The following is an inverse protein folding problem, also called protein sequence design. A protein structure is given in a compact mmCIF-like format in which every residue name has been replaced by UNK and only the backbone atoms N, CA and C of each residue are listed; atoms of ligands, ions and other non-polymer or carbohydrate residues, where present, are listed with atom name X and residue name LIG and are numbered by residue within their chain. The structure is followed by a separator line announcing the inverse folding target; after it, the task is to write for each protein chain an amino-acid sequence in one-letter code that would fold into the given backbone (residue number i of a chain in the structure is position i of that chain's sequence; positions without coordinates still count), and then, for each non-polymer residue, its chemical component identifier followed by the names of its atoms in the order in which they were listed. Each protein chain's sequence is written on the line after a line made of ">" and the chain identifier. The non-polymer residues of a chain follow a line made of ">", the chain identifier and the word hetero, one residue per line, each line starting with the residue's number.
data_IF_472977589751
#
_entry.id   IF_472977589751
#
_cell.length_a   1.000
_cell.length_b   1.000
_cell.length_c   1.000
_cell.angle_alpha   90.00
_cell.angle_beta   90.00
_cell.angle_gamma   90.00
#
_symmetry.space_group_name_H-M   'P 1'
#
loop_
_entity.id
_entity.type
_entity.pdbx_description
1 polymer ?
#
# COMPACT_ATOMS: atom_id res chain seq x y z
N UNK A 1 5.43 56.41 -15.05
CA UNK A 1 5.62 56.21 -13.42
C UNK A 1 3.18 55.50 -13.20
N UNK A 2 2.75 56.32 -13.79
CA UNK A 2 1.14 55.59 -13.28
C UNK A 2 0.67 54.64 -13.97
N UNK A 3 1.12 53.83 -14.69
CA UNK A 3 1.13 52.35 -15.63
C UNK A 3 1.79 51.58 -14.57
N UNK A 4 2.92 52.12 -13.84
CA UNK A 4 3.25 50.91 -12.55
C UNK A 4 2.37 50.65 -11.53
N UNK A 5 2.14 51.99 -11.01
CA UNK A 5 1.29 52.06 -9.75
C UNK A 5 -0.23 51.51 -10.16
N UNK A 6 -0.33 51.36 -11.27
CA UNK A 6 -2.32 50.96 -11.91
C UNK A 6 -1.53 49.27 -11.72
N UNK A 7 -0.67 48.45 -11.47
CA UNK A 7 -0.71 47.64 -11.82
C UNK A 7 0.14 46.36 -10.32
N UNK A 8 0.82 47.50 -9.82
CA UNK A 8 0.93 47.22 -8.18
C UNK A 8 -0.50 46.90 -8.02
N UNK A 9 -1.14 48.14 -7.70
CA UNK A 9 -2.60 48.03 -7.29
C UNK A 9 -3.43 46.95 -7.37
N UNK A 10 -3.39 46.46 -9.18
CA UNK A 10 -4.16 45.21 -9.65
C UNK A 10 -3.81 44.15 -8.66
N UNK A 11 -2.58 43.58 -8.57
CA UNK A 11 -1.67 42.82 -8.16
C UNK A 11 -2.25 42.47 -6.21
N UNK A 12 -2.06 44.02 -5.49
CA UNK A 12 -3.01 43.48 -4.49
C UNK A 12 -4.29 43.32 -4.23
N UNK A 13 -4.99 43.78 -4.93
CA UNK A 13 -6.49 43.70 -5.27
C UNK A 13 -6.66 42.05 -5.60
N UNK A 14 -5.53 41.63 -5.95
CA UNK A 14 -6.17 39.90 -6.50
C UNK A 14 -5.43 39.05 -5.62
N UNK A 15 -4.34 39.41 -4.73
CA UNK A 15 -4.02 38.82 -3.63
C UNK A 15 -4.97 38.55 -2.56
N UNK A 16 -5.40 40.13 -2.20
CA UNK A 16 -6.43 40.40 -1.12
C UNK A 16 -7.65 39.59 -1.20
N UNK A 17 -8.05 39.74 -2.34
CA UNK A 17 -8.91 38.52 -2.95
C UNK A 17 -9.41 36.90 -3.39
N UNK A 18 -7.66 36.32 -3.72
CA UNK A 18 -7.73 35.30 -3.29
C UNK A 18 -7.76 35.28 -1.40
N UNK A 19 -7.42 35.71 -1.12
CA UNK A 19 -6.97 35.80 0.75
C UNK A 19 -8.56 35.80 1.37
N UNK A 20 -9.26 37.14 0.98
CA UNK A 20 -10.66 36.79 1.21
C UNK A 20 -11.40 36.01 0.67
N UNK A 21 -11.34 35.31 -0.42
CA UNK A 21 -12.21 34.19 -0.62
C UNK A 21 -11.53 33.00 -0.37
N UNK A 22 -10.29 32.62 0.25
CA UNK A 22 -10.02 31.68 1.24
C UNK A 22 -10.86 32.03 2.64
N UNK A 23 -10.59 33.31 3.41
CA UNK A 23 -11.13 33.33 5.05
C UNK A 23 -12.79 33.21 4.66
N UNK A 24 -13.48 33.30 3.52
CA UNK A 24 -14.81 33.27 2.77
C UNK A 24 -14.93 31.87 3.00
N UNK A 25 -14.33 31.00 2.39
CA UNK A 25 -14.62 29.30 2.40
C UNK A 25 -14.30 29.04 3.54
N UNK A 26 -13.32 28.80 4.53
CA UNK A 26 -13.36 29.07 5.90
C UNK A 26 -14.63 29.39 6.73
N UNK A 27 -15.01 30.55 6.48
CA UNK A 27 -16.20 31.46 7.11
C UNK A 27 -17.68 31.20 6.82
N UNK A 28 -18.10 30.74 5.66
CA UNK A 28 -19.33 30.67 4.70
C UNK A 28 -19.21 28.67 4.67
N UNK A 29 -19.76 28.23 5.99
CA UNK A 29 -20.50 26.64 6.16
C UNK A 29 -19.21 25.93 6.32
N UNK A 30 -18.02 26.08 7.04
CA UNK A 30 -17.33 24.57 7.75
C UNK A 30 -18.96 24.08 8.74
N UNK A 31 -19.61 23.28 8.31
CA UNK A 31 -20.14 22.46 9.51
C UNK A 31 -18.78 21.19 9.89
N UNK A 32 -17.92 22.07 11.18
CA UNK A 32 -17.12 21.18 11.90
C UNK A 32 -17.59 19.57 11.82
N UNK A 33 -16.70 19.09 11.06
CA UNK A 33 -17.21 17.99 11.06
C UNK A 33 -17.16 17.15 11.74
N UNK A 34 -16.57 17.04 12.42
CA UNK A 34 -15.60 16.72 14.25
C UNK A 34 -16.72 17.20 14.96
N UNK A 35 -16.68 18.10 14.81
CA UNK A 35 -17.83 17.98 15.71
C UNK A 35 -19.63 18.07 15.60
N UNK A 36 -19.78 18.16 14.27
CA UNK A 36 -21.45 17.17 13.72
C UNK A 36 -20.86 15.71 14.65
N UNK A 37 -20.20 15.43 14.03
CA UNK A 37 -20.04 13.97 14.27
C UNK A 37 -19.83 13.36 16.16
N UNK A 38 -19.32 14.29 16.97
CA UNK A 38 -19.49 13.87 17.97
C UNK A 38 -20.88 14.52 18.41
N UNK A 39 -21.52 15.64 18.29
CA UNK A 39 -23.10 15.71 18.28
C UNK A 39 -24.42 14.78 18.53
N UNK A 40 -23.54 13.93 17.60
CA UNK A 40 -24.54 12.97 16.75
C UNK A 40 -24.12 12.23 17.06
N UNK A 41 -23.15 11.38 18.02
CA UNK A 41 -22.99 10.20 18.51
C UNK A 41 -22.51 9.45 17.53
N UNK A 42 -21.89 9.66 16.30
CA UNK A 42 -21.00 9.18 15.28
C UNK A 42 -19.83 9.23 15.26
N UNK A 43 -19.01 9.68 16.31
CA UNK A 43 -17.62 9.96 16.61
C UNK A 43 -18.09 9.91 18.08
N UNK A 44 -17.12 8.69 18.94
CA UNK A 44 -17.23 8.56 20.39
C UNK A 44 -15.27 8.80 20.74
N UNK A 45 -14.86 9.56 21.82
CA UNK A 45 -13.86 9.66 22.46
C UNK A 45 -13.48 8.00 23.09
N UNK A 46 -12.56 7.33 23.13
CA UNK A 46 -12.36 6.32 23.86
C UNK A 46 -12.25 6.69 25.17
N UNK A 47 -12.42 6.04 26.30
CA UNK A 47 -12.53 6.21 27.72
C UNK A 47 -11.63 4.78 27.68
N UNK A 48 -10.80 4.63 28.42
CA UNK A 48 -9.70 3.49 28.83
C UNK A 48 -10.41 2.36 29.29
N UNK A 49 -11.59 2.11 29.71
CA UNK A 49 -12.15 1.10 30.62
C UNK A 49 -13.39 0.55 30.09
N UNK A 50 -13.70 0.23 28.86
CA UNK A 50 -14.71 -0.79 28.32
C UNK A 50 -14.78 -1.03 26.87
N UNK A 51 -14.20 -1.68 26.06
CA UNK A 51 -13.30 -2.80 24.83
C UNK A 51 -14.95 -3.27 23.93
N UNK A 52 -15.80 -3.91 24.67
CA UNK A 52 -16.65 -4.97 24.26
C UNK A 52 -17.34 -5.41 25.18
N UNK A 53 -18.65 -4.97 25.06
CA UNK A 53 -19.69 -5.63 26.26
C UNK A 53 -20.52 -6.90 25.32
N UNK A 54 -20.35 -8.07 26.01
CA UNK A 54 -21.08 -9.15 25.56
C UNK A 54 -21.95 -9.88 26.58
N UNK A 55 -23.41 -10.02 25.69
CA UNK A 55 -24.33 -10.93 26.64
C UNK A 55 -25.11 -11.86 26.03
N UNK A 56 -24.95 -12.88 26.95
CA UNK A 56 -25.39 -13.75 26.50
C UNK A 56 -26.91 -13.51 26.06
N UNK A 57 -26.96 -14.38 24.63
CA UNK A 57 -28.74 -14.55 24.22
C UNK A 57 -29.37 -15.50 24.08
N UNK A 58 -30.51 -15.61 24.11
CA UNK A 58 -31.00 -16.71 24.33
C UNK A 58 -31.37 -17.02 22.16
N UNK A 59 -31.08 -18.27 21.71
CA UNK A 59 -31.55 -18.32 20.17
C UNK A 59 -32.98 -18.47 20.01
N UNK A 60 -33.45 -17.93 19.34
CA UNK A 60 -34.88 -17.67 19.64
C UNK A 60 -35.48 -18.67 18.20
N UNK A 61 -36.68 -19.54 18.02
CA UNK A 61 -36.82 -19.82 16.75
C UNK A 61 -36.78 -19.14 15.74
N UNK A 62 -36.94 -18.28 15.69
CA UNK A 62 -37.37 -17.08 14.40
C UNK A 62 -36.03 -16.68 13.88
N UNK A 63 -35.01 -16.68 14.66
CA UNK A 63 -33.24 -16.52 14.80
C UNK A 63 -32.46 -17.32 14.03
N UNK A 64 -32.90 -19.07 14.50
CA UNK A 64 -32.56 -20.03 13.84
C UNK A 64 -33.33 -20.57 12.74
N UNK A 65 -34.49 -20.15 12.44
CA UNK A 65 -34.97 -20.41 11.07
C UNK A 65 -34.11 -19.03 9.79
N UNK A 66 -33.43 -17.91 10.13
CA UNK A 66 -32.49 -17.29 9.50
C UNK A 66 -31.62 -17.49 9.17
N UNK A 67 -31.06 -18.23 10.40
CA UNK A 67 -29.60 -18.94 9.96
C UNK A 67 -29.77 -19.97 9.29
N UNK A 68 -30.80 -21.17 9.15
CA UNK A 68 -30.71 -22.28 8.42
C UNK A 68 -30.84 -22.01 6.96
N UNK A 69 -31.40 -20.79 6.54
CA UNK A 69 -32.13 -20.13 5.16
C UNK A 69 -31.20 -19.90 4.75
N UNK A 70 -30.12 -19.28 5.58
CA UNK A 70 -28.87 -18.80 5.18
C UNK A 70 -28.31 -19.82 4.20
N UNK A 71 -27.63 -18.92 2.66
CA UNK A 71 -27.41 -20.23 1.56
C UNK A 71 -25.81 -19.91 1.48
N UNK A 72 -25.20 -19.54 2.36
CA UNK A 72 -23.58 -19.12 2.58
C UNK A 72 -22.99 -20.32 3.70
N UNK A 73 -24.11 -20.24 4.80
CA UNK A 73 -24.04 -21.70 5.78
C UNK A 73 -24.39 -22.71 5.03
N UNK A 74 -24.69 -22.97 4.47
CA UNK A 74 -25.37 -23.77 3.77
C UNK A 74 -23.88 -24.62 2.84
N UNK A 75 -23.36 -23.88 1.98
CA UNK A 75 -22.59 -24.32 1.16
C UNK A 75 -21.11 -24.50 1.91
N UNK A 76 -20.97 -23.73 3.69
CA UNK A 76 -20.52 -24.14 4.89
C UNK A 76 -20.29 -24.80 5.57
N UNK A 77 -21.35 -26.34 5.17
CA UNK A 77 -22.05 -27.25 6.36
C UNK A 77 -22.58 -26.98 7.11
N UNK A 78 -22.95 -25.76 7.98
CA UNK A 78 -23.27 -25.03 8.86
C UNK A 78 -24.80 -24.88 9.25
N UNK A 79 -25.25 -25.37 10.58
CA UNK A 79 -26.84 -24.49 10.79
C UNK A 79 -27.15 -24.23 12.12
N UNK A 80 -28.07 -23.55 12.48
CA UNK A 80 -28.23 -23.10 13.98
C UNK A 80 -27.88 -24.21 14.89
N UNK A 81 -28.36 -25.98 14.71
CA UNK A 81 -28.26 -26.77 15.42
C UNK A 81 -27.13 -27.18 15.86
N UNK A 82 -25.77 -26.65 15.16
CA UNK A 82 -24.20 -26.59 15.42
C UNK A 82 -23.94 -25.48 16.82
N UNK A 83 -25.01 -24.63 17.01
CA UNK A 83 -24.66 -23.32 18.22
C UNK A 83 -24.20 -24.06 19.22
N UNK A 84 -22.76 -23.35 19.77
CA UNK A 84 -22.76 -23.69 21.29
C UNK A 84 -23.22 -22.62 22.10
N UNK A 85 -22.88 -21.30 21.58
CA UNK A 85 -23.47 -20.17 22.26
C UNK A 85 -23.89 -19.04 21.29
N UNK A 86 -24.61 -18.54 21.86
CA UNK A 86 -25.31 -17.09 20.88
C UNK A 86 -25.43 -15.80 21.76
N UNK A 87 -24.63 -14.91 21.47
CA UNK A 87 -24.16 -13.80 22.12
C UNK A 87 -24.80 -12.49 21.22
N UNK A 88 -25.40 -11.58 22.10
CA UNK A 88 -25.64 -9.97 21.37
C UNK A 88 -24.12 -9.72 22.22
N UNK A 89 -23.68 -8.61 20.83
CA UNK A 89 -22.35 -8.14 21.11
C UNK A 89 -22.26 -6.34 20.95
N UNK A 90 -21.95 -5.92 21.81
CA UNK A 90 -21.56 -4.47 21.61
C UNK A 90 -20.17 -4.19 21.15
N UNK A 91 -19.64 -4.20 20.05
CA UNK A 91 -18.45 -3.99 19.41
C UNK A 91 -18.27 -2.42 19.19
N UNK A 92 -17.68 -1.32 20.04
CA UNK A 92 -17.31 -0.14 19.85
C UNK A 92 -16.96 -0.07 18.15
N UNK A 93 -15.72 -0.86 17.68
CA UNK A 93 -14.96 -1.01 16.32
C UNK A 93 -15.70 -1.62 15.13
N UNK A 94 -16.51 -1.99 15.50
CA UNK A 94 -17.59 -3.08 14.44
C UNK A 94 -18.21 -2.72 15.28
N UNK A 95 -19.45 -1.51 14.80
CA UNK A 95 -20.68 -1.50 15.40
C UNK A 95 -21.75 -1.76 14.69
N UNK A 96 -21.45 -2.39 13.08
CA UNK A 96 -22.00 -3.54 12.37
C UNK A 96 -22.22 -5.05 13.04
N UNK A 97 -21.67 -5.58 13.95
CA UNK A 97 -21.64 -6.76 14.28
C UNK A 97 -22.33 -6.39 15.37
N UNK A 98 -23.55 -7.51 15.75
CA UNK A 98 -24.93 -7.37 16.77
C UNK A 98 -24.99 -8.58 17.27
N UNK A 99 -24.60 -9.72 16.96
CA UNK A 99 -24.35 -10.98 17.29
C UNK A 99 -22.77 -11.77 16.97
N UNK A 100 -23.08 -12.65 17.74
CA UNK A 100 -21.68 -13.31 17.80
C UNK A 100 -22.37 -14.97 17.88
N UNK A 101 -22.14 -15.51 17.01
CA UNK A 101 -22.13 -17.50 17.53
C UNK A 101 -21.05 -18.08 17.17
N UNK A 102 -20.88 -18.72 18.22
CA UNK A 102 -19.82 -20.16 17.89
C UNK A 102 -20.07 -21.03 17.93
N UNK A 103 -19.69 -22.39 16.89
CA UNK A 103 -20.48 -22.85 16.55
C UNK A 103 -19.10 -25.11 17.22
N UNK A 104 -19.91 -26.05 16.66
CA UNK A 104 -19.29 -27.39 17.15
C UNK A 104 -18.02 -27.47 16.61
N UNK A 105 -17.68 -27.20 15.30
CA UNK A 105 -16.55 -27.24 14.36
C UNK A 105 -15.42 -26.46 14.41
N UNK A 106 -15.82 -25.53 15.98
CA UNK A 106 -14.71 -24.50 16.03
C UNK A 106 -14.88 -23.15 15.22
N UNK A 107 -15.78 -23.00 14.41
CA UNK A 107 -16.28 -21.50 13.47
C UNK A 107 -16.62 -20.42 14.62
N UNK A 108 -16.63 -19.60 14.29
CA UNK A 108 -16.91 -17.97 15.12
C UNK A 108 -17.91 -17.20 13.67
N UNK A 109 -18.59 -17.24 13.95
CA UNK A 109 -19.90 -16.15 12.90
C UNK A 109 -20.35 -14.87 13.83
N UNK A 110 -20.24 -13.68 12.90
CA UNK A 110 -20.71 -12.73 13.10
C UNK A 110 -21.70 -11.99 12.28
N UNK A 111 -22.80 -11.32 13.14
CA UNK A 111 -23.97 -11.17 12.26
C UNK A 111 -24.47 -9.36 12.73
N UNK A 112 -25.21 -9.08 11.38
CA UNK A 112 -25.74 -7.56 11.98
C UNK A 112 -27.16 -8.14 12.53
N UNK A 113 -28.19 -6.78 12.55
CA UNK A 113 -29.06 -6.63 13.05
C UNK A 113 -30.29 -7.23 12.49
N UNK A 114 -29.77 -7.95 11.41
CA UNK A 114 -30.74 -8.82 10.25
C UNK A 114 -30.90 -9.64 9.95
N UNK A 115 -29.49 -10.32 10.99
CA UNK A 115 -29.01 -11.49 11.02
C UNK A 115 -27.95 -11.94 9.00
N UNK A 116 -27.65 -10.97 8.81
CA UNK A 116 -26.63 -11.41 7.83
C UNK A 116 -25.39 -11.44 8.18
N UNK A 117 -24.70 -12.20 7.05
CA UNK A 117 -23.07 -12.57 7.57
C UNK A 117 -22.52 -11.46 8.08
N UNK A 118 -21.20 -10.92 8.44
CA UNK A 118 -21.04 -9.56 8.59
C UNK A 118 -19.25 -10.65 8.48
N UNK A 119 -19.29 -11.42 9.47
CA UNK A 119 -17.79 -12.36 9.61
C UNK A 119 -18.02 -13.95 9.62
N UNK A 120 -16.88 -14.25 9.26
CA UNK A 120 -16.60 -15.83 9.52
C UNK A 120 -15.26 -16.00 9.58
N UNK A 121 -14.67 -17.19 10.95
CA UNK A 121 -13.58 -17.49 10.85
C UNK A 121 -13.47 -18.95 11.22
N UNK A 122 -13.05 -19.88 10.67
CA UNK A 122 -12.48 -20.91 11.24
C UNK A 122 -11.06 -21.56 10.88
N UNK A 123 -10.61 -21.35 12.00
CA UNK A 123 -9.06 -21.97 12.11
C UNK A 123 -8.85 -23.68 12.79
N UNK A 124 -9.87 -24.09 12.48
CA UNK A 124 -9.66 -25.32 12.86
C UNK A 124 -9.59 -26.07 11.92
N UNK A 125 -8.15 -26.79 11.92
CA UNK A 125 -7.87 -27.29 10.77
C UNK A 125 -8.56 -28.70 10.15
N UNK A 126 -9.51 -29.49 10.92
CA UNK A 126 -10.16 -30.53 10.77
C UNK A 126 -11.28 -30.24 9.80
N UNK A 127 -11.99 -29.02 9.83
CA UNK A 127 -13.14 -28.84 8.80
C UNK A 127 -12.63 -28.65 7.41
N UNK A 128 -13.48 -28.93 6.56
CA UNK A 128 -13.43 -29.38 4.85
C UNK A 128 -14.41 -28.41 4.76
N UNK A 129 -14.57 -27.99 2.85
CA UNK A 129 -15.76 -27.58 2.18
C UNK A 129 -15.96 -29.24 2.05
N UNK A 130 -17.59 -29.38 1.93
CA UNK A 130 -17.78 -30.66 1.35
C UNK A 130 -17.59 -30.95 -0.02
N UNK A 131 -16.88 -32.07 -0.09
CA UNK A 131 -16.04 -32.46 -1.65
C UNK A 131 -17.46 -32.53 -2.66
N UNK A 132 -18.13 -32.08 -2.78
CA UNK A 132 -19.03 -31.62 -3.47
C UNK A 132 -19.12 -30.44 -4.06
N UNK A 133 -18.13 -29.42 -3.56
CA UNK A 133 -18.35 -27.67 -3.69
C UNK A 133 -17.36 -27.77 -3.69
N UNK A 134 -17.24 -26.77 -5.39
CA UNK A 134 -15.99 -26.34 -5.54
C UNK A 134 -15.94 -24.91 -4.74
N UNK A 135 -13.78 -24.60 -4.44
CA UNK A 135 -14.20 -22.90 -4.34
C UNK A 135 -14.72 -22.35 -4.62
N UNK A 136 -14.91 -22.03 -6.09
CA UNK A 136 -15.78 -21.03 -7.04
C UNK A 136 -17.02 -21.29 -6.82
N UNK A 137 -17.74 -22.56 -7.07
CA UNK A 137 -18.90 -22.38 -6.27
C UNK A 137 -19.51 -21.32 -5.13
N UNK A 138 -18.41 -21.51 -4.13
CA UNK A 138 -18.86 -20.92 -2.47
C UNK A 138 -18.56 -19.38 -3.14
N UNK A 139 -17.74 -19.37 -3.64
CA UNK A 139 -16.96 -17.36 -4.15
C UNK A 139 -18.34 -16.71 -5.10
N UNK A 140 -19.16 -17.44 -5.87
CA UNK A 140 -20.34 -17.42 -6.44
C UNK A 140 -21.03 -17.19 -5.72
N UNK A 141 -21.35 -18.13 -4.64
CA UNK A 141 -22.50 -17.96 -3.57
C UNK A 141 -22.34 -16.42 -3.13
N UNK A 142 -21.36 -16.39 -2.52
CA UNK A 142 -21.08 -15.29 -1.57
C UNK A 142 -20.47 -14.05 -2.28
N UNK A 143 -20.37 -13.74 -4.00
CA UNK A 143 -20.84 -13.03 -4.74
C UNK A 143 -22.31 -12.66 -5.19
N UNK A 144 -23.34 -13.89 -5.06
CA UNK A 144 -24.20 -13.69 -5.16
C UNK A 144 -24.95 -12.67 -3.89
N UNK A 145 -25.18 -13.61 -2.47
CA UNK A 145 -25.53 -12.83 -1.36
C UNK A 145 -25.57 -11.92 -0.75
N UNK A 146 -23.91 -11.35 -1.32
CA UNK A 146 -23.33 -10.06 -0.93
C UNK A 146 -23.39 -9.28 -2.12
N UNK A 147 -24.20 -9.45 -3.52
CA UNK A 147 -24.45 -8.65 -4.66
C UNK A 147 -23.22 -7.80 -4.74
N UNK A 148 -21.94 -8.72 -4.95
CA UNK A 148 -20.87 -8.26 -5.94
C UNK A 148 -20.60 -8.48 -7.47
N UNK A 149 -21.07 -7.29 -7.80
CA UNK A 149 -21.03 -7.36 -9.39
C UNK A 149 -19.74 -7.41 -10.59
N UNK A 150 -19.93 -6.58 -11.07
CA UNK A 150 -18.88 -6.49 -12.30
C UNK A 150 -18.26 -4.79 -12.22
N UNK A 151 -18.83 -4.13 -11.12
CA UNK A 151 -18.25 -2.94 -10.36
C UNK A 151 -17.39 -3.38 -9.58
N UNK A 152 -17.39 -4.14 -8.98
CA UNK A 152 -16.01 -5.06 -7.74
C UNK A 152 -14.82 -4.85 -9.01
N UNK A 153 -13.61 -4.56 -8.24
CA UNK A 153 -12.06 -4.93 -8.34
C UNK A 153 -11.67 -6.51 -7.91
N UNK A 154 -11.62 -7.14 -8.70
CA UNK A 154 -11.05 -8.27 -8.32
C UNK A 154 -9.49 -8.23 -8.21
N UNK A 155 -9.15 -8.81 -6.84
CA UNK A 155 -7.98 -9.08 -6.06
C UNK A 155 -7.58 -10.83 -6.03
N UNK A 156 -6.28 -11.54 -6.28
CA UNK A 156 -5.91 -12.66 -5.21
C UNK A 156 -4.26 -12.74 -4.89
N UNK A 157 -4.23 -12.82 -3.83
CA UNK A 157 -2.88 -12.64 -3.23
C UNK A 157 -2.54 -14.56 -2.17
N UNK A 158 -1.67 -14.71 -2.64
CA UNK A 158 -1.03 -16.19 -2.03
C UNK A 158 0.27 -15.36 -0.58
N UNK A 159 -0.87 -15.65 0.51
CA UNK A 159 -0.28 -14.89 1.90
C UNK A 159 0.00 -16.16 2.43
N UNK A 160 1.53 -16.34 3.00
CA UNK A 160 1.92 -17.47 4.31
C UNK A 160 1.50 -18.94 3.65
N UNK A 161 1.41 -19.23 2.35
CA UNK A 161 0.53 -20.44 2.05
C UNK A 161 -0.68 -20.70 2.10
N UNK A 162 -1.74 -19.69 2.29
CA UNK A 162 -3.12 -19.35 1.88
C UNK A 162 -3.21 -18.26 0.29
N UNK A 163 -4.71 -18.76 -0.06
CA UNK A 163 -5.09 -17.99 -0.91
C UNK A 163 -6.05 -16.82 -0.35
N UNK A 164 -5.78 -15.27 -0.24
CA UNK A 164 -6.72 -14.00 0.42
C UNK A 164 -7.12 -13.73 -1.41
N UNK A 165 -8.84 -13.56 -1.32
CA UNK A 165 -9.18 -13.30 -2.33
C UNK A 165 -10.19 -12.12 -2.32
N UNK A 166 -10.25 -10.94 -2.95
CA UNK A 166 -10.52 -9.66 -1.94
C UNK A 166 -11.18 -9.01 -3.53
N UNK A 167 -12.93 -8.55 -2.93
CA UNK A 167 -13.55 -7.58 -4.42
C UNK A 167 -13.99 -6.29 -3.71
N UNK A 168 -13.13 -5.06 -3.96
CA UNK A 168 -13.60 -3.65 -4.03
C UNK A 168 -14.73 -3.23 -4.59
N UNK A 169 -15.79 -2.44 -4.38
CA UNK A 169 -16.02 -1.48 -5.18
C UNK A 169 -15.50 -0.41 -5.64
N UNK A 170 -15.32 -0.45 -7.30
CA UNK A 170 -14.56 0.58 -7.71
C UNK A 170 -15.59 1.70 -8.34
N UNK A 171 -15.05 2.88 -7.81
CA UNK A 171 -15.87 3.86 -7.99
C UNK A 171 -15.57 4.39 -9.44
N UNK A 172 -16.09 4.48 -10.74
CA UNK A 172 -15.19 4.45 -11.60
C UNK A 172 -15.35 6.45 -11.84
N UNK A 173 -16.24 6.95 -11.13
CA UNK A 173 -16.24 8.55 -11.41
C UNK A 173 -15.25 9.33 -10.65
N UNK A 174 -14.68 8.75 -9.47
CA UNK A 174 -13.88 9.13 -8.80
C UNK A 174 -12.86 8.55 -9.29
N UNK A 175 -12.26 7.21 -9.88
CA UNK A 175 -11.27 6.20 -9.90
C UNK A 175 -10.52 6.24 -9.17
N UNK A 176 -11.23 5.57 -7.75
CA UNK A 176 -10.83 4.76 -6.60
C UNK A 176 -11.74 3.70 -6.11
N UNK A 177 -11.14 2.91 -5.57
CA UNK A 177 -11.30 1.33 -4.86
C UNK A 177 -12.18 2.20 -3.30
N UNK A 178 -13.38 1.35 -2.87
CA UNK A 178 -13.81 1.74 -1.58
C UNK A 178 -13.80 0.26 -0.53
N UNK A 179 -12.70 0.97 -0.36
CA UNK A 179 -11.97 -0.66 0.93
C UNK A 179 -13.12 -0.71 2.24
N UNK A 180 -14.45 0.20 2.34
CA UNK A 180 -15.38 -0.41 3.24
C UNK A 180 -16.86 -0.47 2.51
N UNK A 181 -16.81 -1.03 0.77
CA UNK A 181 -17.77 -1.61 0.38
C UNK A 181 -16.96 -2.72 -0.20
N UNK A 182 -16.52 -3.55 0.62
CA UNK A 182 -15.48 -5.10 0.02
C UNK A 182 -16.18 -6.57 0.54
N UNK A 183 -15.77 -7.84 -0.12
CA UNK A 183 -15.84 -8.29 0.18
C UNK A 183 -14.19 -8.94 0.79
N UNK A 184 -13.64 -9.51 1.64
CA UNK A 184 -12.51 -10.27 1.74
C UNK A 184 -12.87 -12.27 1.82
N UNK A 185 -12.19 -13.06 1.37
CA UNK A 185 -12.51 -14.50 1.74
C UNK A 185 -10.74 -14.95 1.61
N UNK A 186 -10.47 -15.72 2.73
CA UNK A 186 -9.38 -16.20 2.70
C UNK A 186 -9.26 -17.64 2.43
N UNK A 187 -8.69 -18.69 2.06
CA UNK A 187 -8.99 -19.99 1.77
C UNK A 187 -7.12 -20.67 2.18
N UNK A 188 -7.50 -21.95 2.41
CA UNK A 188 -6.08 -22.75 2.68
C UNK A 188 -5.37 -22.82 1.17
N UNK A 189 -3.72 -22.96 1.24
CA UNK A 189 -2.94 -23.60 0.02
C UNK A 189 -3.95 -24.31 -1.29
N UNK A 190 -4.46 -25.83 -0.48
CA UNK A 190 -5.11 -26.29 -1.53
C UNK A 190 -6.96 -26.10 -1.97
N UNK A 191 -7.14 -24.72 -1.45
CA UNK A 191 -8.46 -24.15 -2.39
C UNK A 191 -9.51 -25.33 -1.12
N UNK A 192 -9.42 -25.75 -0.36
CA UNK A 192 -10.26 -26.85 0.19
C UNK A 192 -10.70 -26.55 1.72
N UNK A 193 -10.67 -25.40 2.10
CA UNK A 193 -11.21 -24.67 3.17
C UNK A 193 -11.22 -23.31 3.30
N UNK A 194 -12.62 -22.71 3.45
CA UNK A 194 -12.79 -21.11 3.47
C UNK A 194 -12.18 -21.12 5.36
N UNK A 195 -11.37 -19.88 5.69
CA UNK A 195 -10.37 -19.79 6.81
C UNK A 195 -11.30 -18.41 7.41
N UNK A 196 -11.39 -17.48 6.56
CA UNK A 196 -12.11 -16.38 7.09
C UNK A 196 -12.80 -15.44 6.00
N UNK A 197 -14.33 -15.16 5.91
CA UNK A 197 -14.98 -14.27 5.35
C UNK A 197 -15.58 -12.87 6.05
N UNK A 198 -15.06 -12.42 5.34
CA UNK A 198 -15.76 -10.64 5.71
C UNK A 198 -16.29 -9.79 4.91
N UNK A 199 -17.46 -9.04 5.45
CA UNK A 199 -17.70 -8.33 4.53
C UNK A 199 -18.03 -6.78 4.82
N UNK A 200 -17.52 -6.04 4.10
CA UNK A 200 -17.74 -4.26 4.73
C UNK A 200 -18.74 -3.90 3.64
N UNK A 201 -19.45 -3.16 4.33
CA UNK A 201 -20.74 -2.59 3.48
C UNK A 201 -21.53 -1.33 3.81
N UNK A 202 -20.52 0.02 4.28
CA UNK A 202 -20.39 0.56 4.68
C UNK A 202 -20.79 1.90 4.36
N UNK A 203 -21.99 2.89 4.56
CA UNK A 203 -22.65 3.73 3.78
C UNK A 203 -21.35 4.96 3.73
N UNK A 204 -21.48 5.33 2.19
CA UNK A 204 -20.20 6.72 2.07
C UNK A 204 -21.08 7.47 1.55
N UNK A 205 -20.25 9.18 1.60
CA UNK A 205 -20.75 10.25 0.98
C UNK A 205 -19.53 11.36 1.46
N UNK A 206 -19.32 11.92 0.47
CA UNK A 206 -20.41 12.44 -1.22
C UNK A 206 -19.87 11.21 -2.20
N UNK A 207 -20.50 11.12 -3.11
CA UNK A 207 -20.23 10.03 -4.16
C UNK A 207 -19.58 10.83 -5.26
N UNK A 208 -19.69 12.02 -5.16
CA UNK A 208 -18.80 13.25 -6.23
C UNK A 208 -17.88 14.03 -5.34
N UNK A 209 -16.31 14.63 -5.95
CA UNK A 209 -15.80 15.55 -5.65
C UNK A 209 -16.24 17.07 -5.90
N UNK A 210 -16.36 17.85 -4.73
CA UNK A 210 -17.01 19.49 -4.89
C UNK A 210 -15.93 20.25 -5.23
N UNK A 211 -14.55 20.18 -4.00
CA UNK A 211 -13.61 20.71 -4.45
C UNK A 211 -12.49 19.93 -5.64
N UNK A 212 -11.68 21.26 -6.02
CA UNK A 212 -10.35 20.51 -7.07
C UNK A 212 -8.76 20.05 -6.20
N UNK A 213 -8.56 18.49 -7.13
CA UNK A 213 -7.39 18.94 -6.63
C UNK A 213 -6.49 19.75 -6.18
N UNK A 214 -5.84 20.45 -6.87
CA UNK A 214 -5.37 21.64 -6.55
C UNK A 214 -5.73 22.36 -5.06
N UNK A 215 -6.97 22.42 -5.10
CA UNK A 215 -7.47 23.34 -3.25
C UNK A 215 -6.91 22.26 -2.50
N UNK A 216 -7.50 21.11 -2.68
CA UNK A 216 -6.95 19.83 -1.71
C UNK A 216 -5.22 19.69 -1.07
N UNK A 217 -4.47 20.01 -2.43
CA UNK A 217 -3.00 20.07 -1.96
C UNK A 217 -2.45 21.21 -1.39
N UNK A 218 -3.03 22.66 -1.13
CA UNK A 218 -2.80 23.53 -0.91
C UNK A 218 -3.15 23.75 0.59
N UNK A 219 -4.42 22.87 1.27
CA UNK A 219 -5.17 22.90 2.40
C UNK A 219 -4.55 21.44 3.05
N UNK A 220 -3.32 20.19 2.56
CA UNK A 220 -2.69 19.69 3.36
C UNK A 220 -1.12 19.93 3.55
N UNK A 221 -0.57 21.28 2.47
CA UNK A 221 0.55 21.79 2.77
C UNK A 221 -0.02 22.69 4.13
N UNK A 222 -1.09 23.43 4.25
CA UNK A 222 -1.07 24.58 5.49
C UNK A 222 -1.49 23.52 7.01
N UNK A 223 -1.51 22.06 6.78
CA UNK A 223 -2.06 21.67 8.22
C UNK A 223 -0.24 21.98 8.91
N UNK A 224 0.71 21.60 8.84
CA UNK A 224 1.64 22.09 9.77
C UNK A 224 2.12 22.89 9.27
N UNK A 225 3.67 23.76 9.69
CA UNK A 225 4.45 24.83 9.00
C UNK A 225 5.89 23.69 8.26
N UNK A 226 6.19 22.87 9.03
CA UNK A 226 7.06 21.82 8.61
C UNK A 226 6.71 21.15 7.05
N UNK A 227 5.65 21.19 6.75
CA UNK A 227 4.88 20.48 5.06
C UNK A 227 5.19 21.30 3.96
N UNK A 228 6.30 20.39 3.60
CA UNK A 228 7.34 21.00 2.07
C UNK A 228 6.90 21.06 0.92
N UNK A 229 6.12 19.21 0.06
CA UNK A 229 6.20 19.50 -0.94
C UNK A 229 4.92 18.14 -0.72
N UNK A 230 4.12 18.67 -1.91
CA UNK A 230 3.07 16.97 -1.95
C UNK A 230 4.08 16.90 -3.34
N UNK A 231 4.17 15.19 -2.76
CA UNK A 231 4.56 13.77 -3.74
C UNK A 231 3.74 13.32 -4.59
N UNK A 232 2.21 13.25 -3.84
CA UNK A 232 0.81 12.31 -4.26
C UNK A 232 -0.17 12.95 -3.93
N UNK A 233 -1.21 12.61 -4.82
CA UNK A 233 -2.86 13.17 -4.27
C UNK A 233 -3.31 12.35 -5.46
N UNK A 234 -4.16 11.10 -4.52
CA UNK A 234 -5.51 10.04 -4.86
C UNK A 234 -6.64 10.35 -4.46
N UNK A 235 -8.15 10.21 -5.17
CA UNK A 235 -8.73 9.66 -4.90
C UNK A 235 -8.86 8.88 -3.63
N UNK A 236 -9.58 8.81 -2.56
CA UNK A 236 -9.94 7.64 -1.76
C UNK A 236 -11.10 7.56 -0.85
N UNK A 237 -11.34 6.74 0.26
CA UNK A 237 -13.07 6.62 1.16
C UNK A 237 -11.78 5.81 2.20
N UNK A 238 -12.20 7.03 3.63
CA UNK A 238 -11.94 6.93 4.60
C UNK A 238 -12.67 7.14 5.59
N UNK A 239 -12.91 6.68 6.84
CA UNK A 239 -13.64 6.89 8.02
C UNK A 239 -12.41 8.29 8.33
N UNK A 240 -12.85 9.37 8.92
CA UNK A 240 -12.80 10.05 9.79
C UNK A 240 -11.66 9.46 10.48
N UNK A 241 -10.61 9.80 10.79
CA UNK A 241 -9.56 9.77 12.21
C UNK A 241 -9.29 11.18 13.27
N UNK A 242 -9.03 12.00 12.37
CA UNK A 242 -8.83 13.64 13.20
C UNK A 242 -7.41 13.66 13.39
N UNK A 243 -6.39 12.75 12.87
CA UNK A 243 -4.91 12.42 13.25
C UNK A 243 -4.22 13.42 13.38
N UNK A 244 -4.53 14.64 12.24
CA UNK A 244 -3.68 16.09 12.32
C UNK A 244 -3.60 16.98 13.85
N UNK A 245 -5.03 16.50 14.69
CA UNK A 245 -5.77 17.53 15.46
C UNK A 245 -4.55 17.27 16.88
N UNK A 246 -4.13 18.35 17.75
CA UNK A 246 -3.13 18.84 18.26
C UNK A 246 -3.89 18.02 19.60
N UNK A 247 -5.41 17.25 19.56
CA UNK A 247 -5.74 17.09 21.01
C UNK A 247 -5.49 15.18 20.81
N UNK A 248 -4.96 14.68 22.16
CA UNK A 248 -4.29 13.32 21.83
C UNK A 248 -5.21 12.48 22.54
N UNK A 249 -6.29 12.33 21.91
CA UNK A 249 -7.26 11.75 22.05
C UNK A 249 -7.63 10.18 20.91
N UNK A 250 -8.00 9.31 21.54
CA UNK A 250 -8.15 8.34 20.46
C UNK A 250 -9.49 7.92 20.44
N UNK A 251 -9.68 8.18 19.13
CA UNK A 251 -11.57 8.14 18.66
C UNK A 251 -11.85 6.68 18.37
N UNK A 252 -12.58 6.16 19.02
CA UNK A 252 -13.51 5.23 18.23
C UNK A 252 -13.61 5.32 16.66
N UNK A 253 -13.73 4.35 15.52
CA UNK A 253 -13.88 4.58 13.88
C UNK A 253 -15.26 5.09 13.99
N UNK A 254 -14.98 6.24 12.96
CA UNK A 254 -15.98 7.00 12.55
C UNK A 254 -16.94 6.36 11.92
N UNK A 255 -18.18 5.77 12.42
CA UNK A 255 -19.44 4.95 11.94
C UNK A 255 -19.63 5.86 10.50
N UNK A 256 -19.48 6.76 9.56
CA UNK A 256 -19.37 7.29 8.40
C UNK A 256 -18.07 7.31 7.33
N UNK A 257 -17.95 6.72 6.23
CA UNK A 257 -17.39 6.99 5.30
C UNK A 257 -17.29 8.29 4.35
N UNK A 258 -16.13 8.49 4.17
CA UNK A 258 -16.17 9.97 3.36
C UNK A 258 -14.97 9.25 2.22
N UNK A 259 -15.51 10.16 0.95
CA UNK A 259 -14.69 10.51 -0.07
C UNK A 259 -13.62 11.81 0.27
N UNK A 260 -12.27 11.43 0.00
CA UNK A 260 -11.34 12.42 0.10
C UNK A 260 -10.30 12.26 -1.33
N UNK A 261 -9.67 13.17 -1.10
CA UNK A 261 -8.34 13.71 -1.15
C UNK A 261 -7.27 13.15 -0.45
N UNK A 262 -6.83 11.90 -0.98
CA UNK A 262 -5.77 11.73 -0.17
C UNK A 262 -4.17 12.54 -0.49
N UNK A 263 -3.73 12.85 -0.16
CA UNK A 263 -2.56 13.97 -0.48
C UNK A 263 -1.54 13.22 0.69
N UNK A 264 -0.55 12.89 -0.04
CA UNK A 264 0.98 12.39 0.40
C UNK A 264 1.64 12.97 0.28
N UNK A 265 2.31 14.35 1.29
CA UNK A 265 2.94 15.06 1.82
C UNK A 265 4.86 14.18 2.16
N UNK A 266 5.98 15.27 1.88
CA UNK A 266 7.15 14.50 1.67
C UNK A 266 7.42 13.20 2.20
N UNK A 267 7.09 12.26 0.82
CA UNK A 267 6.75 10.61 0.72
C UNK A 267 6.46 10.08 1.73
N UNK A 268 5.86 10.74 3.60
CA UNK A 268 5.58 10.13 4.66
C UNK A 268 4.30 10.28 5.30
N UNK A 269 3.79 11.57 4.90
CA UNK A 269 2.83 11.66 5.61
C UNK A 269 1.20 11.77 4.78
N UNK A 270 0.10 11.36 5.45
CA UNK A 270 -1.00 11.07 4.44
C UNK A 270 -2.02 12.34 4.64
N UNK A 271 -2.25 13.08 4.30
CA UNK A 271 -3.38 13.90 4.54
C UNK A 271 -4.81 13.89 3.74
N UNK A 272 -5.89 13.41 4.65
CA UNK A 272 -6.83 13.20 4.04
C UNK A 272 -8.24 14.28 4.22
N UNK A 273 -8.38 15.08 2.96
CA UNK A 273 -9.07 16.41 2.88
C UNK A 273 -10.44 15.96 2.55
N UNK A 274 -11.48 15.68 3.09
CA UNK A 274 -12.84 15.48 2.80
C UNK A 274 -13.11 16.00 1.48
N UNK A 275 -13.78 15.94 0.02
CA UNK A 275 -14.03 15.59 -0.82
C UNK A 275 -14.81 16.92 -1.87
N UNK A 276 -15.48 16.82 -0.09
CA UNK A 276 -16.93 17.87 -0.63
C UNK A 276 -16.72 19.13 0.32
N UNK A 277 -16.18 19.05 1.51
CA UNK A 277 -16.17 20.10 2.01
C UNK A 277 -14.51 21.22 1.84
N UNK A 278 -13.75 20.37 1.72
CA UNK A 278 -12.23 20.51 2.07
C UNK A 278 -11.68 20.97 3.74
N UNK A 279 -12.54 19.94 4.32
CA UNK A 279 -12.20 19.93 5.54
C UNK A 279 -10.80 18.56 5.94
N UNK A 280 -10.04 19.31 6.85
CA UNK A 280 -8.94 17.94 6.54
C UNK A 280 -9.51 16.66 7.95
N UNK A 281 -9.92 15.74 7.65
CA UNK A 281 -10.81 15.07 8.22
C UNK A 281 -10.03 13.89 8.72
N UNK A 282 -8.40 13.89 8.71
CA UNK A 282 -7.90 12.56 9.33
C UNK A 282 -6.26 12.71 8.41
N UNK A 283 -5.51 11.66 8.74
CA UNK A 283 -4.20 11.35 7.86
C UNK A 283 -3.51 10.17 8.99
N UNK A 284 -2.95 9.92 8.08
CA UNK A 284 -1.37 8.56 8.42
C UNK A 284 -0.11 9.01 8.77
N UNK A 285 0.73 8.42 8.63
CA UNK A 285 2.21 8.43 8.57
C UNK A 285 2.86 6.39 8.19
N UNK A 286 3.36 6.92 7.39
CA UNK A 286 4.25 5.30 6.64
C UNK A 286 5.17 4.72 8.04
N UNK A 287 4.63 3.88 8.19
CA UNK A 287 5.32 3.68 9.43
C UNK A 287 6.54 2.31 9.22
N UNK A 288 6.99 2.42 8.30
CA UNK A 288 8.24 1.84 7.17
C UNK A 288 8.80 2.69 6.81
N UNK A 289 10.22 2.99 6.79
CA UNK A 289 10.90 4.15 5.24
C UNK A 289 11.55 3.16 5.10
N UNK A 290 11.92 1.91 3.40
CA UNK A 290 13.09 1.51 3.39
C UNK A 290 13.88 2.81 2.50
N UNK A 291 14.65 2.97 2.89
CA UNK A 291 15.79 3.85 2.07
C UNK A 291 16.54 3.08 1.21
N UNK A 292 16.67 4.19 -0.06
CA UNK A 292 17.41 3.48 -1.54
C UNK A 292 18.52 4.38 -1.82
N UNK A 293 19.73 3.66 -2.32
CA UNK A 293 20.91 4.84 -2.80
C UNK A 293 21.05 4.59 -3.88
N UNK A 294 21.38 5.46 -4.57
CA UNK A 294 21.34 5.76 -5.84
C UNK A 294 22.71 6.42 -6.48
N UNK A 295 23.91 5.94 -7.20
CA UNK A 295 25.08 6.72 -7.43
C UNK A 295 25.15 5.97 -8.66
N UNK A 296 25.87 6.92 -9.40
CA UNK A 296 25.90 6.77 -10.93
C UNK A 296 27.49 7.45 -11.12
N UNK A 297 28.30 7.39 -11.96
CA UNK A 297 29.23 7.77 -12.21
C UNK A 297 29.09 8.64 -13.70
N UNK A 298 29.64 9.92 -13.71
CA UNK A 298 29.01 10.81 -14.26
C UNK A 298 29.86 10.54 -15.46
N UNK A 299 31.05 9.90 -15.82
CA UNK A 299 32.22 9.65 -16.58
C UNK A 299 30.99 8.72 -17.86
N UNK A 300 29.86 8.27 -17.72
CA UNK A 300 29.26 7.27 -18.43
C UNK A 300 28.33 7.87 -19.30
N UNK A 301 28.40 8.13 -20.82
CA UNK A 301 26.92 8.48 -21.60
C UNK A 301 25.95 8.55 -21.37
N UNK A 302 25.60 7.72 -20.39
CA UNK A 302 24.31 7.66 -19.85
C UNK A 302 23.70 7.63 -18.24
N UNK A 303 24.67 8.29 -17.55
CA UNK A 303 24.88 8.33 -16.25
C UNK A 303 23.43 8.76 -15.47
N UNK A 304 23.16 10.01 -16.29
CA UNK A 304 21.49 10.85 -15.74
C UNK A 304 20.70 9.99 -16.21
N UNK A 305 20.46 9.18 -16.98
CA UNK A 305 19.42 8.82 -17.74
C UNK A 305 18.87 7.61 -16.83
N UNK A 306 19.90 6.66 -16.52
CA UNK A 306 20.25 5.46 -15.77
C UNK A 306 19.77 5.97 -13.99
N UNK A 307 20.60 6.86 -13.39
CA UNK A 307 20.12 7.16 -11.96
C UNK A 307 18.62 7.57 -12.55
N UNK A 308 18.10 8.24 -12.90
CA UNK A 308 16.46 8.50 -13.12
C UNK A 308 15.87 7.81 -13.21
N UNK A 309 15.95 7.03 -14.01
CA UNK A 309 15.18 5.03 -14.62
C UNK A 309 15.32 4.75 -12.78
N UNK A 310 16.50 4.55 -12.72
CA UNK A 310 16.50 3.98 -10.96
C UNK A 310 15.77 4.30 -10.00
N UNK A 311 15.61 5.89 -9.90
CA UNK A 311 14.98 6.64 -8.68
C UNK A 311 13.56 6.89 -8.83
N UNK A 312 12.84 6.81 -10.57
CA UNK A 312 11.50 6.40 -10.00
C UNK A 312 11.36 4.91 -9.99
N UNK A 313 11.74 3.95 -10.47
CA UNK A 313 11.39 2.54 -9.67
C UNK A 313 11.63 2.40 -8.52
N UNK A 314 12.27 2.63 -7.64
CA UNK A 314 13.18 2.14 -6.22
C UNK A 314 11.74 3.39 -5.65
N UNK A 315 10.83 4.39 -6.13
CA UNK A 315 10.33 4.97 -5.57
C UNK A 315 9.08 4.70 -5.72
N UNK A 316 8.83 4.15 -6.65
CA UNK A 316 7.03 2.99 -7.19
C UNK A 316 7.35 1.67 -6.43
N UNK A 317 8.39 1.21 -6.03
CA UNK A 317 8.44 -0.48 -5.72
C UNK A 317 8.52 0.33 -3.84
N UNK A 318 8.48 1.31 -2.97
CA UNK A 318 8.36 1.68 -1.71
C UNK A 318 8.94 2.04 -1.02
N UNK A 319 10.32 2.73 -1.99
CA UNK A 319 11.20 3.13 -1.11
C UNK A 319 11.93 4.30 -1.38
N UNK A 320 12.38 5.61 -0.30
CA UNK A 320 12.07 6.92 -0.24
C UNK A 320 13.62 6.62 -0.10
N UNK A 321 14.07 7.69 -1.56
CA UNK A 321 15.13 7.93 -2.34
C UNK A 321 15.61 8.66 -1.87
N UNK A 322 16.34 8.30 -0.69
CA UNK A 322 16.96 9.32 0.15
C UNK A 322 18.80 9.91 -0.39
N UNK A 323 19.42 9.02 -0.76
CA UNK A 323 20.54 10.03 -1.94
C UNK A 323 20.32 9.46 -3.18
N UNK A 324 20.26 10.75 -3.99
CA UNK A 324 20.69 10.27 -5.47
C UNK A 324 21.38 11.38 -5.79
N UNK A 325 23.10 10.92 -6.43
CA UNK A 325 24.34 10.89 -6.65
C UNK A 325 25.01 10.76 -7.95
N UNK A 326 24.95 11.84 -8.98
CA UNK A 326 25.66 11.28 -10.01
C UNK A 326 27.20 12.04 -9.99
N UNK A 327 28.12 11.30 -9.95
CA UNK A 327 29.42 11.79 -9.80
C UNK A 327 30.95 10.62 -10.04
N UNK A 328 31.75 11.71 -10.38
CA UNK A 328 33.05 10.83 -10.69
C UNK A 328 33.82 10.03 -8.65
N UNK A 329 33.38 10.77 -7.83
CA UNK A 329 33.95 10.76 -6.49
C UNK A 329 32.62 9.86 -5.33
N UNK A 330 32.23 9.27 -5.73
CA UNK A 330 31.24 8.05 -5.27
C UNK A 330 31.55 7.50 -3.52
N UNK A 331 32.75 6.87 -3.42
CA UNK A 331 33.14 6.62 -2.31
C UNK A 331 32.70 6.68 -1.08
N UNK A 332 32.98 8.19 -0.64
CA UNK A 332 32.29 8.76 0.90
C UNK A 332 30.78 8.75 0.71
N UNK A 333 30.06 8.71 -0.11
CA UNK A 333 28.87 9.37 -0.45
C UNK A 333 28.32 7.53 -0.12
N UNK A 334 29.08 6.38 -0.82
CA UNK A 334 28.24 5.39 -1.26
C UNK A 334 28.56 4.84 0.60
N UNK A 335 29.63 4.88 1.25
CA UNK A 335 30.06 4.44 2.43
C UNK A 335 29.18 4.60 3.34
N UNK A 336 29.14 6.30 3.36
CA UNK A 336 28.20 6.74 3.98
C UNK A 336 26.69 6.30 4.14
N UNK A 337 26.46 6.12 3.46
CA UNK A 337 24.50 5.44 2.88
C UNK A 337 24.51 4.19 3.14
N UNK A 338 25.94 3.57 3.29
CA UNK A 338 25.66 2.04 3.38
C UNK A 338 26.18 1.95 5.25
N UNK A 339 26.37 2.92 5.69
CA UNK A 339 26.98 2.22 7.17
C UNK A 339 26.34 3.35 7.94
N UNK A 340 26.08 4.35 7.81
CA UNK A 340 25.54 5.28 8.55
C UNK A 340 23.80 5.37 8.71
N UNK A 341 23.15 4.95 8.00
CA UNK A 341 21.70 4.33 7.68
C UNK A 341 21.20 2.90 7.90
N UNK A 342 20.26 3.14 8.81
CA UNK A 342 19.40 2.33 9.31
C UNK A 342 18.62 1.38 8.66
N UNK A 343 18.19 2.25 7.81
CA UNK A 343 16.92 2.06 6.92
C UNK A 343 17.94 1.84 5.71
N UNK A 344 19.27 1.53 5.21
CA UNK A 344 19.33 1.19 4.11
C UNK A 344 19.01 0.19 3.47
N UNK A 345 18.22 -0.34 2.86
CA UNK A 345 17.35 -1.60 2.09
C UNK A 345 18.11 -1.66 0.34
N UNK A 346 17.90 -0.15 0.40
CA UNK A 346 17.64 -0.57 -1.87
C UNK A 346 18.99 0.42 -1.93
N UNK A 347 19.68 -0.46 -3.34
CA UNK A 347 21.14 0.37 -3.71
C UNK A 347 21.53 -0.01 -5.20
N UNK A 348 21.42 0.61 -5.92
CA UNK A 348 22.03 0.81 -7.53
C UNK A 348 23.38 1.66 -7.43
N UNK A 349 24.19 0.73 -8.01
CA UNK A 349 25.48 1.75 -8.55
C UNK A 349 25.64 1.09 -9.76
N UNK A 350 25.93 2.61 -10.35
CA UNK A 350 26.65 2.58 -12.07
C UNK A 350 27.87 2.98 -12.26
N UNK A 351 29.23 2.15 -12.34
CA UNK A 351 30.17 1.94 -12.76
C UNK A 351 31.30 1.33 -12.76
N UNK A 352 32.80 1.40 -12.49
CA UNK A 352 33.44 0.14 -13.28
C UNK A 352 33.14 -1.11 -12.09
N UNK A 353 33.52 -2.49 -12.64
CA UNK A 353 33.29 -3.20 -11.55
C UNK A 353 34.13 -4.60 -11.90
N UNK A 354 34.18 -5.25 -10.49
CA UNK A 354 35.16 -6.62 -10.72
C UNK A 354 34.45 -7.19 -9.64
N UNK A 355 34.25 -8.77 -9.40
CA UNK A 355 33.82 -9.21 -8.46
C UNK A 355 34.03 -9.33 -7.36
N UNK A 356 34.88 -8.05 -6.95
CA UNK A 356 35.11 -7.59 -5.45
C UNK A 356 35.02 -6.24 -5.29
N UNK A 357 35.03 -5.16 -6.72
CA UNK A 357 35.26 -3.92 -6.24
C UNK A 357 34.28 -3.10 -7.20
N UNK A 358 33.82 -2.24 -6.45
CA UNK A 358 33.28 -1.31 -7.38
C UNK A 358 34.31 0.19 -7.51
N UNK A 359 33.95 0.57 -8.66
CA UNK A 359 35.46 2.19 -8.96
C UNK A 359 34.57 3.01 -9.74
N UNK A 360 35.09 4.10 -9.68
CA UNK A 360 34.93 5.37 -11.10
C UNK A 360 36.64 5.82 -10.92
N UNK A 361 36.59 6.23 -12.50
CA UNK A 361 38.31 7.00 -12.81
C UNK A 361 39.04 6.59 -12.22
N UNK A 362 39.37 5.27 -12.03
CA UNK A 362 40.36 4.57 -11.36
C UNK A 362 40.33 4.27 -9.53
N UNK A 363 39.44 4.81 -8.96
CA UNK A 363 39.43 4.88 -7.68
C UNK A 363 38.18 4.14 -7.19
N UNK A 364 39.04 2.99 -6.18
CA UNK A 364 37.45 2.57 -5.55
C UNK A 364 36.80 3.14 -5.17
N UNK A 365 35.51 2.44 -5.25
CA UNK A 365 33.75 3.43 -4.28
C UNK A 365 33.85 2.78 -2.94
N UNK A 366 34.06 0.98 -3.38
CA UNK A 366 33.54 -0.01 -2.54
C UNK A 366 34.36 -1.48 -2.64
N UNK A 367 34.33 -2.02 -1.65
CA UNK A 367 35.28 -3.67 -1.90
C UNK A 367 34.17 -4.06 -1.20
N UNK A 368 33.84 -5.79 -1.41
CA UNK A 368 32.85 -6.52 -1.37
C UNK A 368 32.77 -6.97 0.31
N UNK A 369 33.74 -6.57 0.51
CA UNK A 369 34.03 -6.96 2.04
C UNK A 369 33.77 -6.11 3.32
N UNK A 370 34.02 -4.46 2.93
CA UNK A 370 33.43 -3.58 2.94
C UNK A 370 31.55 -3.27 3.59
N UNK A 371 31.12 -4.64 2.74
CA UNK A 371 29.53 -4.00 3.03
C UNK A 371 28.78 -4.66 4.12
N UNK A 372 28.14 -3.66 4.68
CA UNK A 372 27.00 -4.00 5.82
C UNK A 372 25.65 -3.51 5.57
N UNK A 373 24.75 -3.74 6.64
CA UNK A 373 23.57 -3.56 6.32
C UNK A 373 22.64 -4.94 6.43
N UNK A 374 20.93 -4.68 5.82
CA UNK A 374 20.52 -5.81 5.52
C UNK A 374 19.54 -5.10 4.37
N UNK A 375 20.47 -6.05 2.99
CA UNK A 375 19.59 -5.39 1.85
C UNK A 375 18.50 -5.65 1.30
N UNK A 376 17.49 -5.38 0.96
CA UNK A 376 16.25 -6.18 0.56
C UNK A 376 16.50 -6.09 -1.23
N UNK A 377 16.73 -4.70 -2.16
CA UNK A 377 17.39 -5.23 -3.21
C UNK A 377 18.64 -4.39 -3.72
N UNK A 378 19.14 -4.74 -4.12
CA UNK A 378 20.90 -4.21 -4.72
C UNK A 378 21.11 -4.62 -6.72
N UNK A 379 21.02 -3.50 -7.47
CA UNK A 379 21.75 -3.87 -8.53
C UNK A 379 22.85 -2.74 -8.44
N UNK A 380 23.69 -3.62 -9.32
CA UNK A 380 25.33 -3.77 -9.35
C UNK A 380 25.64 -3.50 -10.56
N UNK A 381 25.01 -2.42 -11.23
CA UNK A 381 25.46 -2.14 -12.46
C UNK A 381 26.64 -1.91 -12.93
N UNK A 382 27.78 -3.04 -12.75
CA UNK A 382 29.25 -2.76 -12.88
C UNK A 382 29.52 -3.86 -13.22
N UNK A 383 30.89 -4.22 -14.27
CA UNK A 383 31.27 -5.35 -14.81
C UNK A 383 31.81 -6.28 -13.91
N UNK A 384 31.38 -7.60 -13.92
CA UNK A 384 32.03 -8.64 -13.25
C UNK A 384 31.18 -8.90 -12.00
N UNK A 385 30.00 -8.20 -11.82
CA UNK A 385 29.64 -8.03 -10.49
C UNK A 385 29.03 -9.55 -9.55
N UNK A 386 28.42 -9.63 -10.77
CA UNK A 386 28.02 -11.25 -10.76
C UNK A 386 28.58 -12.15 -11.25
N UNK A 387 29.94 -12.10 -11.74
CA UNK A 387 30.63 -13.20 -11.99
C UNK A 387 30.35 -14.89 -11.40
N UNK A 388 30.52 -14.46 -9.90
CA UNK A 388 30.46 -15.22 -8.83
C UNK A 388 29.59 -14.89 -7.98
N UNK A 389 29.18 -15.17 -6.85
CA UNK A 389 28.12 -15.09 -5.45
C UNK A 389 28.95 -14.44 -4.51
N UNK A 390 30.06 -13.67 -4.54
CA UNK A 390 30.95 -13.09 -3.71
C UNK A 390 30.20 -11.56 -3.17
N UNK A 391 29.89 -11.03 -4.30
CA UNK A 391 28.83 -9.82 -3.67
C UNK A 391 26.87 -9.79 -3.31
N UNK A 392 26.65 -10.63 -3.71
CA UNK A 392 25.53 -11.45 -3.41
C UNK A 392 25.57 -12.25 -2.09
N UNK A 393 26.30 -12.60 -1.31
CA UNK A 393 26.95 -12.76 -0.39
C UNK A 393 27.21 -11.70 0.57
N UNK A 394 28.37 -11.05 0.32
CA UNK A 394 27.87 -9.65 1.03
C UNK A 394 27.18 -8.79 1.43
N UNK A 395 26.26 -8.82 0.44
CA UNK A 395 24.76 -8.23 0.61
C UNK A 395 23.98 -9.38 1.18
N UNK A 396 24.11 -10.11 1.98
CA UNK A 396 23.51 -11.01 2.65
C UNK A 396 22.26 -11.70 1.82
N UNK A 397 22.09 -11.57 0.65
CA UNK A 397 20.73 -12.37 -0.38
C UNK A 397 21.05 -13.63 -0.45
N UNK A 398 22.09 -14.24 -0.71
CA UNK A 398 21.71 -15.62 -0.87
C UNK A 398 21.09 -16.52 0.45
N UNK A 399 20.31 -17.16 0.52
CA UNK A 399 19.94 -18.32 1.93
C UNK A 399 18.73 -17.06 2.44
N UNK A 400 18.06 -15.73 2.23
CA UNK A 400 17.37 -14.94 2.63
C UNK A 400 15.84 -14.74 1.54
N UNK A 401 14.65 -15.09 2.22
CA UNK A 401 13.45 -14.51 1.44
C UNK A 401 13.24 -12.94 1.24
N UNK A 402 12.85 -12.82 0.18
CA UNK A 402 12.37 -11.14 -0.08
C UNK A 402 13.83 -10.52 -0.41
N UNK A 403 14.61 -10.76 -1.27
CA UNK A 403 15.79 -10.19 -1.19
C UNK A 403 16.22 -10.56 -2.69
N UNK A 404 16.82 -9.63 -4.04
CA UNK A 404 17.36 -9.65 -4.69
C UNK A 404 18.56 -8.56 -5.12
N UNK A 405 19.57 -9.49 -6.10
CA UNK A 405 20.71 -8.94 -6.79
C UNK A 405 20.45 -9.01 -8.17
N UNK A 406 21.23 -8.08 -8.39
CA UNK A 406 21.30 -8.19 -9.71
C UNK A 406 23.06 -7.80 -9.97
N UNK A 407 23.50 -8.23 -11.28
CA UNK A 407 24.97 -7.66 -11.76
C UNK A 407 25.03 -8.35 -12.40
N UNK A 408 26.35 -8.05 -13.53
CA UNK A 408 27.17 -9.11 -14.76
C UNK A 408 27.62 -9.74 -14.85
N UNK A 409 27.64 -11.00 -15.50
CA UNK A 409 29.07 -11.69 -15.35
C UNK A 409 29.53 -11.69 -16.06
N UNK A 410 29.81 -10.41 -16.88
CA UNK A 410 31.14 -10.38 -17.40
C UNK A 410 31.20 -8.72 -17.59
N UNK A 411 31.80 -8.09 -19.00
CA UNK A 411 32.24 -7.30 -19.43
C UNK A 411 30.77 -6.59 -20.06
N UNK A 412 30.51 -5.76 -20.22
CA UNK A 412 29.33 -4.82 -20.30
C UNK A 412 29.03 -3.36 -21.16
N UNK A 413 28.80 -2.91 -22.20
CA UNK A 413 29.43 -1.91 -22.98
C UNK A 413 28.36 -1.19 -22.06
N UNK A 414 28.00 0.67 -22.10
CA UNK A 414 27.46 0.98 -21.57
C UNK A 414 26.54 1.63 -22.00
N UNK A 415 26.48 1.15 -23.73
CA UNK A 415 25.18 1.48 -24.40
C UNK A 415 24.28 0.32 -24.28
N UNK A 416 24.75 -0.45 -23.62
CA UNK A 416 23.88 -1.96 -23.58
C UNK A 416 23.43 -2.31 -22.77
N UNK A 417 24.09 -1.97 -21.17
CA UNK A 417 23.49 -1.45 -19.91
C UNK A 417 22.25 -0.63 -19.73
N UNK A 418 22.70 0.83 -20.21
CA UNK A 418 21.75 1.55 -20.51
C UNK A 418 20.59 1.14 -20.98
N UNK A 419 20.24 0.64 -22.21
CA UNK A 419 19.34 -0.38 -23.02
C UNK A 419 18.54 -1.45 -22.53
N UNK A 420 19.36 -1.94 -21.77
CA UNK A 420 18.40 -2.85 -20.71
C UNK A 420 18.14 -2.35 -19.44
N UNK A 421 18.48 -1.36 -18.75
CA UNK A 421 18.11 -0.45 -17.77
C UNK A 421 17.06 0.17 -17.93
N UNK A 422 16.48 0.92 -19.51
CA UNK A 422 15.66 1.41 -20.33
C UNK A 422 14.10 0.04 -20.33
N UNK A 423 14.08 -0.83 -20.54
CA UNK A 423 13.49 -2.20 -20.08
C UNK A 423 13.51 -2.57 -19.22
N UNK A 424 14.31 -3.24 -18.20
CA UNK A 424 14.36 -3.62 -16.95
C UNK A 424 13.20 -2.50 -15.89
N UNK A 425 13.79 -1.17 -15.46
CA UNK A 425 13.38 -0.29 -14.78
C UNK A 425 12.15 -0.11 -14.73
N UNK A 426 11.41 0.13 -15.91
CA UNK A 426 9.84 -0.27 -16.16
C UNK A 426 8.73 -1.16 -15.93
N UNK A 427 9.85 -2.25 -16.06
CA UNK A 427 9.50 -3.50 -16.28
C UNK A 427 8.93 -4.15 -14.55
N UNK A 428 10.05 -4.03 -13.70
CA UNK A 428 9.38 -3.70 -12.24
C UNK A 428 8.78 -3.46 -11.69
N UNK A 429 7.68 -1.83 -12.58
CA UNK A 429 7.07 -1.40 -11.73
C UNK A 429 5.83 -1.54 -12.71
N UNK A 430 5.50 -1.63 -13.90
CA UNK A 430 4.36 -1.98 -14.67
C UNK A 430 3.84 -3.26 -14.10
N UNK A 431 4.74 -4.10 -14.79
CA UNK A 431 5.09 -6.07 -14.37
C UNK A 431 3.94 -6.32 -15.57
N UNK A 432 3.85 -5.43 -16.87
CA UNK A 432 3.48 -6.29 -17.89
C UNK A 432 3.60 -7.56 -18.39
N UNK A 433 4.85 -8.04 -17.78
CA UNK A 433 5.70 -9.83 -18.09
C UNK A 433 6.23 -9.88 -17.36
N UNK A 434 5.75 -9.60 -15.96
CA UNK A 434 6.83 -9.56 -14.90
C UNK A 434 6.31 -9.94 -13.57
N UNK A 435 6.59 -11.09 -12.76
CA UNK A 435 6.22 -10.51 -11.00
C UNK A 435 6.68 -10.90 -10.08
N UNK A 436 8.24 -11.23 -10.69
CA UNK A 436 9.58 -10.96 -9.85
C UNK A 436 10.65 -10.41 -10.67
N UNK A 437 11.54 -9.49 -9.75
CA UNK A 437 12.93 -8.76 -10.31
C UNK A 437 13.76 -10.18 -11.40
N UNK A 438 13.43 -11.43 -10.73
CA UNK A 438 14.32 -11.98 -11.74
C UNK A 438 13.78 -12.16 -13.29
N UNK A 439 12.21 -12.07 -13.23
CA UNK A 439 11.68 -12.32 -14.55
C UNK A 439 11.51 -11.29 -15.11
N UNK A 440 11.71 -9.90 -14.81
CA UNK A 440 11.40 -8.16 -15.17
C UNK A 440 13.11 -8.42 -15.69
N UNK A 441 13.93 -8.72 -15.26
CA UNK A 441 15.60 -8.93 -15.58
C UNK A 441 15.54 -10.13 -16.68
N UNK A 442 15.17 -10.69 -16.70
CA UNK A 442 14.98 -12.08 -17.78
C UNK A 442 14.62 -11.34 -19.07
N UNK A 443 13.57 -10.82 -18.92
CA UNK A 443 12.64 -9.97 -19.75
C UNK A 443 13.43 -9.05 -20.87
N UNK A 444 14.09 -8.11 -19.68
CA UNK A 444 14.46 -6.64 -20.35
C UNK A 444 15.70 -7.20 -21.00
N UNK A 445 16.88 -8.10 -20.61
CA UNK A 445 18.05 -8.92 -21.07
C UNK A 445 17.44 -9.48 -22.55
N UNK A 446 16.63 -9.87 -22.64
CA UNK A 446 16.12 -10.45 -23.84
C UNK A 446 15.73 -9.40 -25.12
N UNK A 447 15.14 -8.04 -24.54
CA UNK A 447 15.16 -7.01 -25.66
C UNK A 447 16.31 -5.96 -26.00
N UNK A 448 16.91 -6.61 -25.83
CA UNK A 448 18.64 -5.79 -26.15
C UNK A 448 19.24 -6.85 -27.06
N UNK A 449 19.60 -6.19 -28.59
CA UNK A 449 20.13 -7.21 -29.55
C UNK A 449 21.45 -7.42 -29.14
N UNK A 450 22.12 -8.85 -29.81
CA UNK A 450 23.11 -9.17 -29.40
C UNK A 450 23.51 -10.00 -28.92
N UNK A 451 23.30 -11.39 -28.78
CA UNK A 451 24.26 -12.17 -28.47
C UNK A 451 24.87 -11.74 -27.35
N UNK A 452 24.73 -11.89 -25.55
CA UNK A 452 25.24 -12.28 -24.93
C UNK A 452 26.28 -10.39 -24.42
N UNK A 453 25.34 -9.31 -25.03
CA UNK A 453 25.37 -8.27 -24.92
C UNK A 453 24.81 -7.76 -23.13
N UNK A 454 24.23 -8.38 -22.94
CA UNK A 454 23.12 -7.72 -21.42
C UNK A 454 23.62 -9.11 -20.78
N UNK A 455 24.64 -9.75 -19.87
CA UNK A 455 24.75 -11.11 -19.36
C UNK A 455 24.43 -10.77 -18.08
N UNK A 456 23.35 -10.13 -17.43
CA UNK A 456 22.65 -10.15 -16.17
C UNK A 456 22.95 -11.69 -15.69
N UNK A 457 23.15 -11.23 -14.31
CA UNK A 457 22.20 -12.71 -13.34
C UNK A 457 21.88 -11.93 -12.20
N UNK A 458 20.77 -13.29 -11.48
CA UNK A 458 19.95 -12.68 -10.64
C UNK A 458 21.13 -13.88 -9.57
N UNK A 459 20.49 -13.04 -8.42
CA UNK A 459 20.81 -14.02 -7.12
C UNK A 459 19.68 -13.72 -6.24
N UNK A 460 19.05 -14.39 -5.33
CA UNK A 460 18.38 -14.22 -4.05
C UNK A 460 16.66 -14.70 -4.31
N UNK A 461 15.78 -14.44 -3.97
CA UNK A 461 14.09 -15.34 -3.76
C UNK A 461 13.78 -14.78 -5.45
N UNK A 462 13.41 -16.12 -5.67
CA UNK A 462 13.27 -16.01 -7.48
C UNK A 462 11.76 -15.74 -7.36
N UNK A 463 11.00 -15.40 -6.26
CA UNK A 463 9.73 -14.99 -6.23
C UNK A 463 9.32 -13.52 -5.65
N UNK A 464 10.62 -12.88 -5.01
CA UNK A 464 10.58 -11.71 -4.37
C UNK A 464 10.37 -10.80 -5.88
N UNK A 465 9.56 -9.89 -5.80
CA UNK A 465 8.80 -9.01 -6.11
C UNK A 465 9.40 -7.42 -6.30
N UNK A 466 10.53 -6.99 -5.41
CA UNK A 466 11.11 -5.91 -5.95
C UNK A 466 10.65 -4.65 -4.39
N UNK A 467 9.46 -4.87 -3.70
CA UNK A 467 9.25 -4.09 -3.05
C UNK A 467 9.84 -3.97 -1.71
N UNK A 468 9.66 -2.75 -1.34
CA UNK A 468 9.95 -2.12 0.40
C UNK A 468 9.29 -3.00 1.02
N UNK A 469 9.18 -3.41 1.85
CA UNK A 469 8.79 -4.38 2.92
C UNK A 469 9.02 -3.64 4.28
#
# INVERSE_FOLDING_TARGET
>A
MEKLKKRGILLALVVVFVVASYNLVQAAGSKNLKKSLLSEGKLTEISSDSYESVTEEKLTKTLSSKIDKNKVLKELDTSSTNIISFNKVDNKYEPNVQYEASYNDGSVIEYDNQMEIVSYSNFDEDTQISSDTSYEDILNVLKAEYNIDTTYKYTSVEDDGDVVFSWEKFDSENNCTNRYDSLVVRMNDELTKVLLINRFNDFYEPISSKISEESAKQLALSVKEEFNEVTSCTMDYIKPNFFWDEEDVAYEKANIVRLVYNVEVDNINMVYVDAETGEVIGGDVKKGVNDSGIFTYDGFKYATQSSNLAKTAFGKLGYNNKITRISSELRTTVYAYMVSDDKAYGLYVNSHGTKRTLSTGGRVVLYADEVVGNWHFVFLDACSTAEDTTWANAFKINNHSKRAFLGWTKIVAVTDAYDFCRYFWPETTARNHSNSIRQAAVWAASKVPGSGTTPIRFYGDRNYNGRAY
#
